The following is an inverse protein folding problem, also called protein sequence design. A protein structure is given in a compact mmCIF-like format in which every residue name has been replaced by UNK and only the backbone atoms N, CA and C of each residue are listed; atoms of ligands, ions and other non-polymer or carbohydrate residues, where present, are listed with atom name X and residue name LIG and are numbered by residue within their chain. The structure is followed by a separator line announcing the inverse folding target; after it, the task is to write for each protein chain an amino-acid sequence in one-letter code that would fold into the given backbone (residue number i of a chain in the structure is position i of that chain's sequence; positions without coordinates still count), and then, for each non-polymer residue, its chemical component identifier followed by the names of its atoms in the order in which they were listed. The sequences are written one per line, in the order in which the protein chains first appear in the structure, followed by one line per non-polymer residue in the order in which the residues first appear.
data_IF_614577948244
#
_entry.id   IF_614577948244
#
_cell.length_a   1.000
_cell.length_b   1.000
_cell.length_c   1.000
_cell.angle_alpha   90.00
_cell.angle_beta   90.00
_cell.angle_gamma   90.00
#
_symmetry.space_group_name_H-M   'P 1'
#
loop_
_entity.id
_entity.type
_entity.pdbx_description
1 polymer ?
#
# COMPACT_ATOMS: atom_id res chain seq x y z
N UNK A 1 -2.00 -1.88 -11.68
CA UNK A 1 -1.03 -1.20 -10.78
C UNK A 1 -1.66 -1.16 -9.55
N UNK A 2 -0.81 -1.55 -8.52
CA UNK A 2 -1.10 -1.26 -7.19
C UNK A 2 -0.79 -0.09 -6.83
N UNK A 3 -1.31 1.15 -5.68
CA UNK A 3 -0.50 1.64 -5.69
C UNK A 3 0.60 1.56 -4.53
N UNK A 4 1.45 2.57 -4.93
CA UNK A 4 3.18 2.65 -4.53
C UNK A 4 3.19 2.33 -2.86
N UNK A 5 2.56 2.93 -2.06
CA UNK A 5 2.30 3.19 -0.92
C UNK A 5 1.50 1.86 -0.36
N UNK A 6 0.89 1.27 -0.90
CA UNK A 6 -0.34 -0.24 -0.45
C UNK A 6 1.09 -1.49 -0.60
N UNK A 7 1.83 -1.46 -1.60
CA UNK A 7 2.94 -2.45 -1.43
C UNK A 7 3.45 -2.20 -0.11
N UNK A 8 4.05 -1.20 0.47
CA UNK A 8 4.78 -0.30 1.40
C UNK A 8 4.00 -1.08 2.62
N UNK A 9 2.61 -0.97 2.81
CA UNK A 9 1.47 -1.13 3.37
C UNK A 9 1.87 -3.42 4.00
N UNK A 10 1.77 -3.60 2.64
CA UNK A 10 1.66 -5.13 2.53
C UNK A 10 2.95 -5.71 3.16
N UNK A 11 4.04 -4.66 2.82
CA UNK A 11 5.26 -5.44 3.52
C UNK A 11 5.68 -5.36 4.70
N UNK A 12 4.87 -4.03 5.65
CA UNK A 12 5.13 -3.68 6.50
C UNK A 12 4.13 -5.04 7.45
N UNK A 13 3.40 -5.31 7.17
CA UNK A 13 2.30 -6.58 7.44
C UNK A 13 2.66 -7.78 7.44
N UNK A 14 3.11 -8.06 6.27
CA UNK A 14 3.79 -9.37 6.34
C UNK A 14 5.40 -9.44 7.20
N UNK A 15 6.06 -8.18 7.82
CA UNK A 15 6.96 -8.73 8.75
C UNK A 15 6.91 -8.49 10.13
N UNK A 16 5.32 -7.44 10.52
CA UNK A 16 5.23 -7.35 11.77
C UNK A 16 4.27 -8.00 12.21
N UNK A 17 3.47 -9.10 11.17
CA UNK A 17 2.16 -9.72 10.95
C UNK A 17 0.97 -8.82 11.52
N UNK A 18 -0.51 -8.92 12.14
CA UNK A 18 -1.60 -8.68 12.17
C UNK A 18 -1.43 -7.33 12.63
N UNK A 19 -1.79 -6.38 12.35
CA UNK A 19 -1.76 -4.73 13.05
C UNK A 19 -3.08 -4.39 13.37
N UNK A 20 -3.54 -2.98 14.47
CA UNK A 20 -4.47 -2.37 14.28
C UNK A 20 -4.20 -1.35 13.35
N UNK A 21 -5.33 -0.18 13.41
CA UNK A 21 -4.57 1.07 11.76
C UNK A 21 -4.10 2.54 12.86
N UNK A 22 -4.11 2.25 14.82
CA UNK A 22 -3.03 3.08 14.93
C UNK A 22 -1.97 2.48 14.54
N UNK A 23 -1.21 1.20 15.15
CA UNK A 23 0.12 1.03 15.32
C UNK A 23 0.46 0.64 13.76
N UNK A 24 -0.03 0.34 12.88
CA UNK A 24 0.03 0.01 11.32
C UNK A 24 0.09 1.75 10.44
N UNK A 25 -0.15 2.73 11.26
CA UNK A 25 -0.06 4.45 10.98
C UNK A 25 1.27 4.74 11.79
N UNK A 26 1.66 4.13 12.92
CA UNK A 26 2.83 4.67 13.66
C UNK A 26 4.13 3.69 13.00
N UNK A 27 4.17 2.53 12.86
CA UNK A 27 5.06 1.96 12.07
C UNK A 27 5.13 2.31 10.66
N UNK A 28 4.58 2.67 9.85
CA UNK A 28 4.60 3.28 8.25
C UNK A 28 5.44 4.87 8.57
N UNK A 29 4.77 5.07 9.55
CA UNK A 29 5.52 6.63 9.67
C UNK A 29 6.51 6.45 9.74
N UNK A 30 7.09 5.67 11.05
CA UNK A 30 8.68 5.40 11.55
C UNK A 30 9.31 4.71 10.48
N UNK A 31 9.19 3.61 9.45
CA UNK A 31 9.54 2.67 8.61
C UNK A 31 10.03 3.63 7.28
N UNK A 32 8.81 4.52 6.63
CA UNK A 32 8.63 4.85 6.03
C UNK A 32 8.12 6.50 5.88
N UNK A 33 8.95 7.39 6.45
CA UNK A 33 8.65 8.76 6.69
C UNK A 33 7.88 9.54 5.40
N UNK A 34 9.42 9.55 4.60
CA UNK A 34 9.76 10.18 3.55
C UNK A 34 8.10 9.88 2.49
N UNK A 35 7.59 8.34 2.61
CA UNK A 35 6.57 8.06 1.92
C UNK A 35 4.91 8.38 2.46
N UNK A 36 4.98 8.58 3.97
CA UNK A 36 3.93 8.24 4.36
C UNK A 36 3.75 10.19 5.10
N UNK A 37 4.81 11.45 5.26
CA UNK A 37 4.29 12.18 5.52
C UNK A 37 2.92 12.73 4.91
N UNK A 38 2.34 13.33 5.72
CA UNK A 38 0.98 14.01 5.71
C UNK A 38 0.04 12.83 5.17
N UNK A 39 0.04 11.85 5.38
CA UNK A 39 -0.86 10.49 5.20
C UNK A 39 -1.97 10.13 6.67
N UNK A 40 -3.15 10.49 6.38
CA UNK A 40 -3.91 10.69 7.89
C UNK A 40 -4.30 8.71 8.33
N UNK A 41 -4.46 8.76 9.61
CA UNK A 41 -5.36 7.15 9.90
C UNK A 41 -6.25 7.11 8.74
N UNK A 42 -7.02 8.19 8.73
CA UNK A 42 -8.35 7.59 7.67
C UNK A 42 -8.19 7.58 5.87
N UNK A 43 -6.90 8.62 5.91
CA UNK A 43 -6.47 7.67 4.51
C UNK A 43 -6.22 6.55 3.97
N UNK A 44 -5.48 5.84 5.19
CA UNK A 44 -4.84 4.38 5.46
C UNK A 44 -6.45 3.63 5.31
N UNK A 45 -7.52 4.19 6.13
CA UNK A 45 -8.07 3.11 6.26
C UNK A 45 -9.15 2.94 5.11
N UNK A 46 -9.73 4.19 4.61
CA UNK A 46 -10.79 4.10 3.20
C UNK A 46 -10.03 4.61 2.20
N UNK A 47 -8.57 4.45 2.15
CA UNK A 47 -8.48 4.51 0.92
C UNK A 47 -7.40 2.86 0.63
N UNK A 48 -6.49 3.49 1.15
CA UNK A 48 -5.27 2.08 1.25
C UNK A 48 -6.27 0.59 1.56
N UNK A 49 -6.48 0.73 2.59
CA UNK A 49 -6.56 -0.77 3.69
C UNK A 49 -8.24 -1.34 2.82
N UNK A 50 -9.45 -0.10 2.37
CA UNK A 50 -10.59 -0.25 1.73
C UNK A 50 -10.03 -1.25 0.65
N UNK A 51 -9.08 -0.67 -0.27
CA UNK A 51 -8.92 -0.98 -2.02
C UNK A 51 -8.07 -2.17 -1.72
N UNK A 52 -6.76 -2.59 -0.87
CA UNK A 52 -6.26 -3.57 -0.29
C UNK A 52 -7.44 -5.02 -0.17
N UNK A 53 -8.44 -4.41 0.69
CA UNK A 53 -9.63 -5.26 0.83
C UNK A 53 -10.06 -6.08 -0.27
N UNK A 54 -10.79 -4.75 -0.76
CA UNK A 54 -11.28 -5.63 -2.40
C UNK A 54 -10.12 -6.15 -3.47
N UNK A 55 -9.67 -5.77 -3.21
CA UNK A 55 -8.44 -6.74 -4.05
C UNK A 55 -8.14 -8.20 -3.02
N UNK A 56 -8.27 -8.47 -2.32
CA UNK A 56 -8.14 -9.67 -1.62
C UNK A 56 -7.14 -9.85 -1.22
N UNK A 57 -6.02 -8.78 -0.78
CA UNK A 57 -5.11 -8.70 -0.31
C UNK A 57 -4.62 -8.66 1.01
N UNK A 58 -5.73 -7.65 1.39
CA UNK A 58 -5.57 -8.25 3.28
C UNK A 58 -6.81 -8.47 3.67
N UNK A 59 -6.98 -9.41 4.74
CA UNK A 59 -8.34 -9.47 5.57
C UNK A 59 -8.74 -8.37 7.09
N UNK A 60 -9.46 -8.36 7.02
CA UNK A 60 -9.77 -7.30 8.26
C UNK A 60 -10.18 -8.62 9.38
N UNK A 61 -9.72 -8.89 10.83
CA UNK A 61 -10.45 -9.46 11.36
C UNK A 61 -10.72 -8.92 12.77
N UNK A 62 -11.86 -8.92 13.25
CA UNK A 62 -12.06 -8.05 14.75
C UNK A 62 -10.83 -8.75 15.65
N UNK A 63 -10.73 -7.80 16.79
CA UNK A 63 -10.02 -8.23 17.86
C UNK A 63 -9.87 -9.42 18.76
N UNK A 64 -11.23 -9.32 19.10
CA UNK A 64 -12.05 -10.34 19.83
C UNK A 64 -11.58 -11.62 19.45
N UNK A 65 -11.22 -11.97 18.44
CA UNK A 65 -10.52 -13.31 17.94
C UNK A 65 -9.36 -14.05 18.82
N UNK A 66 -10.12 -14.74 19.71
CA UNK A 66 -8.75 -15.34 20.70
C UNK A 66 -7.50 -16.45 19.72
N UNK A 67 -7.76 -16.36 18.65
CA UNK A 67 -6.35 -17.29 18.00
C UNK A 67 -5.32 -16.32 17.62
N UNK A 68 -5.88 -14.87 17.37
CA UNK A 68 -5.14 -13.67 16.91
C UNK A 68 -4.48 -13.22 17.98
N UNK A 69 -4.96 -12.89 19.42
CA UNK A 69 -4.32 -11.95 20.32
C UNK A 69 -3.26 -13.31 20.61
N UNK A 70 -3.32 -14.41 21.06
CA UNK A 70 -2.36 -15.31 21.15
C UNK A 70 -1.07 -15.03 20.56
N UNK A 71 -1.50 -14.63 18.68
CA UNK A 71 -0.13 -14.65 18.11
C UNK A 71 0.59 -13.07 18.64
N UNK A 72 -0.04 -12.03 18.78
CA UNK A 72 -0.01 -11.03 19.22
C UNK A 72 0.83 -11.26 19.93
N UNK A 73 0.90 -11.54 21.03
CA UNK A 73 1.18 -11.61 21.96
C UNK A 73 2.88 -12.57 22.21
N UNK A 74 2.72 -12.68 20.89
CA UNK A 74 4.36 -13.52 21.12
C UNK A 74 5.22 -12.99 19.98
N UNK A 75 4.42 -11.66 19.33
CA UNK A 75 5.53 -11.00 18.73
C UNK A 75 6.48 -10.24 19.70
N UNK A 76 7.94 -9.88 19.26
CA UNK A 76 8.51 -9.34 19.81
C UNK A 76 8.83 -8.21 20.60
N UNK A 77 7.75 -7.33 19.60
CA UNK A 77 7.62 -6.10 19.57
C UNK A 77 6.36 -5.42 20.67
N UNK A 78 5.97 -6.04 22.09
CA UNK A 78 5.84 -5.67 23.19
C UNK A 78 4.27 -5.06 22.57
N UNK A 79 3.91 -5.38 21.68
CA UNK A 79 2.40 -5.04 21.10
C UNK A 79 1.12 -4.80 21.88
N UNK A 80 0.99 -3.15 23.04
CA UNK A 80 -0.03 -3.56 23.63
C UNK A 80 -1.48 -3.27 23.23
N UNK A 81 -2.36 -4.80 23.20
CA UNK A 81 -3.47 -3.97 22.94
C UNK A 81 -4.53 -3.08 23.56
N UNK A 82 -4.46 -2.05 23.06
CA UNK A 82 -4.42 -0.45 24.24
C UNK A 82 -6.59 -0.63 23.78
N UNK A 83 -6.99 -1.61 22.45
CA UNK A 83 -8.28 -0.67 22.05
C UNK A 83 -8.44 -2.74 21.75
N UNK A 84 -9.64 -3.40 23.22
CA UNK A 84 -10.24 -5.01 22.46
C UNK A 84 -11.36 -4.79 21.63
N UNK A 85 -11.73 -3.33 21.11
CA UNK A 85 -12.94 -3.40 19.84
C UNK A 85 -12.26 -2.69 18.23
N UNK A 86 -10.72 -3.18 18.39
CA UNK A 86 -9.78 -2.43 17.27
C UNK A 86 -10.18 -3.61 16.08
N UNK A 87 -9.96 -3.23 14.75
CA UNK A 87 -10.33 -4.23 13.96
C UNK A 87 -8.16 -4.60 13.25
N UNK A 88 -8.12 -5.85 13.35
CA UNK A 88 -6.89 -6.02 13.35
C UNK A 88 -6.82 -6.21 11.43
N UNK A 89 -5.65 -5.75 10.66
CA UNK A 89 -5.05 -5.80 9.69
C UNK A 89 -4.62 -6.73 9.14
N UNK A 90 -4.46 -7.58 8.37
CA UNK A 90 -3.55 -9.09 7.91
C UNK A 90 -3.56 -9.20 6.98
N UNK A 91 -1.97 -9.52 6.01
CA UNK A 91 -1.97 -9.96 5.08
C UNK A 91 -2.22 -11.30 4.29
N UNK A 92 -2.90 -11.64 3.19
CA UNK A 92 -2.95 -12.83 2.79
C UNK A 92 -2.21 -14.02 3.04
N UNK A 93 -1.87 -15.16 3.37
CA UNK A 93 -0.65 -16.02 4.15
C UNK A 93 0.00 -16.74 2.39
N UNK A 94 -0.81 -16.37 1.30
CA UNK A 94 -0.33 -16.70 -0.21
C UNK A 94 0.97 -15.38 -0.68
N UNK A 95 0.72 -14.24 0.35
CA UNK A 95 0.92 -13.29 -0.37
C UNK A 95 2.19 -12.87 0.56
N UNK A 96 2.51 -13.22 1.79
CA UNK A 96 3.17 -13.15 2.76
C UNK A 96 4.53 -13.47 2.91
N UNK A 97 4.81 -14.58 2.18
CA UNK A 97 6.75 -14.91 1.85
C UNK A 97 6.60 -13.93 0.76
N UNK A 98 5.91 -13.50 -0.30
CA UNK A 98 6.46 -13.08 -1.45
C UNK A 98 6.70 -11.44 -0.96
N UNK A 99 5.90 -10.75 -0.15
CA UNK A 99 6.26 -9.19 0.34
C UNK A 99 7.24 -9.54 1.68
N UNK A 100 7.54 -10.59 2.59
CA UNK A 100 8.73 -10.85 3.08
C UNK A 100 9.99 -10.84 2.74
N UNK A 101 9.68 -11.56 1.36
CA UNK A 101 11.08 -11.73 0.61
C UNK A 101 11.74 -10.40 -0.53
N UNK A 102 10.94 -9.57 -0.49
CA UNK A 102 11.02 -8.09 -1.24
C UNK A 102 11.76 -7.24 -0.54
N UNK A 103 12.90 -6.98 -1.04
CA UNK A 103 13.91 -6.03 -0.15
C UNK A 103 12.98 -4.80 -0.28
N UNK A 104 13.03 -3.55 0.94
CA UNK A 104 12.59 -2.81 0.91
C UNK A 104 13.45 -1.54 -0.13
N UNK A 105 14.04 -1.34 -0.50
CA UNK A 105 14.82 -1.04 -2.07
C UNK A 105 14.29 -1.53 -3.43
N UNK A 106 13.68 -2.48 -3.52
CA UNK A 106 12.64 -3.21 -4.81
C UNK A 106 11.16 -2.61 -4.25
N UNK A 107 10.84 -2.75 -2.94
CA UNK A 107 9.94 -2.53 -2.40
C UNK A 107 9.43 -0.63 -3.21
N UNK A 108 10.81 0.11 -2.64
CA UNK A 108 10.69 1.70 -3.58
C UNK A 108 10.97 1.91 -4.78
N UNK A 109 11.73 0.87 -5.63
CA UNK A 109 12.31 1.19 -7.05
C UNK A 109 10.99 1.05 -7.82
N UNK A 110 10.34 0.06 -7.24
CA UNK A 110 8.85 -0.27 -7.71
C UNK A 110 8.09 1.11 -8.28
N UNK A 111 8.10 1.69 -6.53
CA UNK A 111 7.34 3.00 -6.79
C UNK A 111 7.73 4.40 -7.29
N UNK A 112 9.32 4.26 -7.59
CA UNK A 112 9.70 5.19 -8.13
C UNK A 112 9.58 5.13 -10.02
N UNK A 113 9.84 3.98 -10.19
CA UNK A 113 9.72 3.40 -11.91
C UNK A 113 8.10 3.72 -11.89
N UNK A 114 7.11 3.08 -11.54
CA UNK A 114 5.63 3.67 -11.16
C UNK A 114 5.25 5.00 -11.97
N UNK A 115 5.72 5.77 -10.59
CA UNK A 115 5.82 7.06 -10.52
C UNK A 115 6.76 8.24 -11.64
N UNK A 116 7.53 7.48 -12.37
CA UNK A 116 8.51 7.93 -13.38
C UNK A 116 7.77 7.60 -15.09
N UNK A 117 7.46 6.38 -14.88
CA UNK A 117 6.14 5.86 -16.05
C UNK A 117 5.21 6.99 -16.34
N UNK A 118 4.39 6.85 -15.25
CA UNK A 118 3.07 7.87 -15.01
C UNK A 118 3.31 9.18 -15.76
N UNK A 119 4.51 9.70 -15.66
CA UNK A 119 4.69 11.36 -15.42
C UNK A 119 5.31 11.38 -16.99
N UNK A 120 5.96 10.03 -17.32
CA UNK A 120 6.68 10.47 -19.18
C UNK A 120 5.30 10.27 -20.02
N UNK A 121 4.34 9.35 -19.49
CA UNK A 121 3.39 9.32 -20.39
C UNK A 121 2.57 11.07 -19.94
N UNK A 122 2.60 11.14 -18.97
CA UNK A 122 1.59 12.39 -18.93
C UNK A 122 2.46 13.61 -19.91
N UNK A 123 3.64 13.39 -19.79
CA UNK A 123 4.32 14.34 -20.73
C UNK A 123 4.33 14.24 -21.53
N UNK A 124 4.26 13.31 -22.67
CA UNK A 124 3.42 12.85 -23.90
C UNK A 124 2.46 13.68 -24.46
N UNK A 125 1.58 13.75 -23.07
CA UNK A 125 -0.13 14.44 -23.51
C UNK A 125 0.16 16.28 -23.51
N UNK A 126 1.21 16.50 -22.85
CA UNK A 126 1.63 17.82 -22.71
C UNK A 126 2.40 18.20 -23.96
N UNK A 127 3.11 17.12 -24.63
CA UNK A 127 3.86 17.73 -25.56
C UNK A 127 2.92 18.01 -26.64
N UNK A 128 2.05 17.11 -26.75
CA UNK A 128 0.85 16.96 -27.99
C UNK A 128 0.04 18.17 -27.93
N UNK A 129 -0.31 18.76 -26.66
CA UNK A 129 -0.42 20.06 -26.77
C UNK A 129 0.16 21.01 -27.22
N UNK A 130 1.61 21.20 -27.01
CA UNK A 130 2.36 21.94 -27.32
C UNK A 130 3.23 21.58 -28.56
N UNK A 131 2.68 21.01 -29.50
CA UNK A 131 2.74 20.92 -30.72
C UNK A 131 4.29 20.20 -30.95
N UNK A 132 4.54 19.91 -29.92
CA UNK A 132 5.80 18.82 -30.64
C UNK A 132 6.37 17.15 -30.79
N UNK A 133 4.53 16.41 -30.32
CA UNK A 133 4.19 15.61 -31.35
C UNK A 133 2.90 15.58 -32.23
N UNK A 134 2.60 14.89 -32.96
CA UNK A 134 1.71 15.08 -34.62
C UNK A 134 0.36 13.98 -33.97
N UNK A 135 1.04 13.65 -33.08
CA UNK A 135 -0.02 12.03 -32.62
C UNK A 135 -1.16 12.43 -31.42
N UNK A 136 -2.21 12.25 -31.00
CA UNK A 136 -2.76 12.76 -29.58
C UNK A 136 -2.40 10.91 -28.65
N UNK A 137 -1.33 11.43 -27.76
CA UNK A 137 -1.28 10.42 -26.41
C UNK A 137 -2.28 10.56 -25.66
N UNK A 138 -3.80 9.65 -25.84
CA UNK A 138 -4.22 9.63 -24.55
C UNK A 138 -3.99 8.38 -23.59
N UNK A 139 -2.75 9.37 -22.65
CA UNK A 139 -2.03 8.86 -21.48
C UNK A 139 -3.04 7.90 -20.91
N UNK A 140 -4.23 8.44 -20.59
CA UNK A 140 -5.51 7.77 -19.93
C UNK A 140 -5.80 6.32 -20.14
N UNK A 141 -6.09 6.55 -22.13
CA UNK A 141 -6.05 4.93 -22.41
C UNK A 141 -5.26 4.18 -22.38
N UNK A 142 -3.91 4.81 -22.75
CA UNK A 142 -2.57 3.86 -22.51
C UNK A 142 -2.32 3.12 -21.26
N UNK A 143 -2.84 4.25 -20.10
CA UNK A 143 -2.23 3.68 -18.54
C UNK A 143 -3.24 2.28 -18.24
N UNK A 144 -4.90 2.72 -19.16
CA UNK A 144 -5.76 1.57 -18.52
C UNK A 144 -5.80 0.51 -19.54
N UNK A 145 -4.92 0.37 -20.93
CA UNK A 145 -4.76 -0.78 -21.37
C UNK A 145 -3.52 -1.43 -20.58
N UNK A 146 -2.40 -0.47 -20.64
CA UNK A 146 -1.31 -1.18 -19.36
C UNK A 146 -2.02 -1.49 -17.85
N UNK A 147 -3.45 -1.65 -17.88
CA UNK A 147 -4.12 -2.16 -16.68
C UNK A 147 -3.19 -1.06 -14.84
N UNK A 148 -2.79 0.28 -16.00
CA UNK A 148 -2.41 1.49 -14.70
C UNK A 148 -3.81 2.10 -14.55
N UNK A 149 -4.12 2.17 -13.13
CA UNK A 149 -5.12 2.70 -13.01
C UNK A 149 -4.76 4.51 -12.61
N UNK A 150 -5.58 5.02 -13.25
CA UNK A 150 -5.52 6.69 -13.44
C UNK A 150 -5.74 7.83 -12.38
N UNK A 151 -6.67 7.26 -11.13
CA UNK A 151 -6.82 7.68 -10.54
C UNK A 151 -5.58 7.66 -9.17
N UNK A 152 -5.26 8.96 -8.74
CA UNK A 152 -4.61 9.27 -7.33
C UNK A 152 -5.81 9.87 -6.44
#
# INVERSE_FOLDING_TARGET
MGNPRAVLIKKLLSERGPQTITSLHEGLLQAYPAEFAGVTKTNIKKVYLKNLKALGQIRATPSSHKAISEKLLQSPDGFTLKDSSSWLWSIQPELEEKYRSMSDEEAKTQITNIIKTINAERGKGKDFWDGRINTPSDWKAVLKEQGKKTSY
#
